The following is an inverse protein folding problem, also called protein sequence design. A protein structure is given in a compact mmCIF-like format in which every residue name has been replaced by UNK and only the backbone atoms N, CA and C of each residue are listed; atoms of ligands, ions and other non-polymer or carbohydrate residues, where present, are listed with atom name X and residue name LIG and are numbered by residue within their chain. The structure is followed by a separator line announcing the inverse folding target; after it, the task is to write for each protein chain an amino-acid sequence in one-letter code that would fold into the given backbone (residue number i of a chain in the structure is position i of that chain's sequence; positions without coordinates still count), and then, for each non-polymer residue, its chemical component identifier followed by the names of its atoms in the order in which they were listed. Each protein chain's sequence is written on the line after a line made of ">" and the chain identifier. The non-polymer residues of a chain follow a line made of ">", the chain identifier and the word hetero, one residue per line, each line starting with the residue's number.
data_IF_929428319611
#
_entry.id   IF_929428319611
#
_cell.length_a   1.000
_cell.length_b   1.000
_cell.length_c   1.000
_cell.angle_alpha   90.00
_cell.angle_beta   90.00
_cell.angle_gamma   90.00
#
_symmetry.space_group_name_H-M   'P 1'
#
loop_
_entity.id
_entity.type
_entity.pdbx_description
1 polymer ?
#
# COMPACT_ATOMS: atom_id res chain seq x y z
N UNK A 1 -28.79 -7.78 9.01
CA UNK A 1 -27.49 -7.71 8.40
C UNK A 1 -27.04 -6.57 7.71
N UNK A 2 -26.85 -5.60 8.34
CA UNK A 2 -25.88 -4.25 7.14
C UNK A 2 -25.02 -4.48 6.29
N UNK A 3 -25.08 -4.28 5.18
CA UNK A 3 -23.95 -4.27 4.37
C UNK A 3 -23.40 -3.29 4.65
N UNK A 4 -21.92 -3.05 5.29
CA UNK A 4 -20.65 -2.15 4.88
C UNK A 4 -20.29 -2.01 3.73
N UNK A 5 -20.96 -0.76 3.20
CA UNK A 5 -20.79 -0.67 1.79
C UNK A 5 -19.74 0.38 1.85
N UNK A 6 -18.47 0.61 2.80
CA UNK A 6 -17.26 1.68 2.65
C UNK A 6 -16.91 1.29 1.22
N UNK A 7 -17.09 1.50 0.19
CA UNK A 7 -15.81 1.88 -0.80
C UNK A 7 -14.54 3.03 -0.33
N UNK A 8 -13.80 2.30 -0.34
CA UNK A 8 -12.83 3.22 -0.45
C UNK A 8 -11.93 3.69 -1.22
N UNK A 9 -11.99 4.75 -1.27
CA UNK A 9 -11.30 5.66 -2.47
C UNK A 9 -9.81 4.82 -2.81
N UNK A 10 -9.04 5.22 -4.12
CA UNK A 10 -8.17 4.86 -4.73
C UNK A 10 -7.03 5.75 -3.39
N UNK A 11 -7.85 6.87 -3.34
CA UNK A 11 -6.33 7.44 -2.33
C UNK A 11 -6.37 7.32 -0.89
N UNK A 12 -7.62 6.76 -0.55
CA UNK A 12 -7.43 6.11 1.03
C UNK A 12 -6.77 4.55 0.98
N UNK A 13 -7.00 4.12 0.29
CA UNK A 13 -5.92 2.51 -0.24
C UNK A 13 -4.58 2.99 -0.07
N UNK A 14 -4.20 3.94 -0.90
CA UNK A 14 -3.05 4.36 -1.37
C UNK A 14 -2.34 4.73 0.10
N UNK A 15 -3.09 5.61 0.87
CA UNK A 15 -2.58 6.06 2.04
C UNK A 15 -2.48 5.21 3.45
N UNK A 16 -3.48 3.99 3.84
CA UNK A 16 -3.33 3.02 4.27
C UNK A 16 -2.44 1.69 4.02
N UNK A 17 -2.13 1.92 2.58
CA UNK A 17 -0.64 0.98 2.26
C UNK A 17 0.47 1.26 2.53
N UNK A 18 0.78 2.96 2.15
CA UNK A 18 1.58 3.59 2.15
C UNK A 18 2.36 3.34 3.96
N UNK A 19 1.26 3.53 5.04
CA UNK A 19 1.26 3.41 6.33
C UNK A 19 1.45 1.50 6.83
N UNK A 20 1.26 0.69 6.09
CA UNK A 20 1.27 -0.20 6.51
C UNK A 20 2.33 -0.43 6.10
N UNK A 21 3.20 -0.05 4.92
CA UNK A 21 4.41 -0.66 4.96
C UNK A 21 5.60 0.57 5.34
N UNK A 22 5.27 1.43 5.92
CA UNK A 22 6.06 2.42 7.50
C UNK A 22 5.98 1.74 8.73
N UNK A 23 4.98 1.03 8.57
CA UNK A 23 4.70 -0.44 10.18
C UNK A 23 5.81 -1.82 9.85
N UNK A 24 5.54 -1.91 8.50
CA UNK A 24 6.62 -2.85 8.48
C UNK A 24 8.20 -3.12 8.14
N UNK A 25 8.53 -1.65 7.32
CA UNK A 25 9.95 -0.85 8.04
C UNK A 25 10.40 -1.00 9.33
N UNK A 26 9.67 -0.72 10.01
CA UNK A 26 9.53 -0.37 11.19
C UNK A 26 9.83 -1.80 12.21
N UNK A 27 9.21 -3.00 12.14
CA UNK A 27 9.26 -3.71 12.33
C UNK A 27 10.89 -4.74 11.87
N UNK A 28 11.43 -4.43 10.70
CA UNK A 28 12.59 -5.07 9.78
C UNK A 28 13.42 -4.35 10.52
N UNK A 29 13.31 -2.82 10.57
CA UNK A 29 14.58 -2.51 10.95
C UNK A 29 14.73 -2.43 12.58
N UNK A 30 14.13 -2.66 13.43
CA UNK A 30 13.79 -3.25 14.68
C UNK A 30 14.43 -4.71 15.25
N UNK A 31 14.58 -5.32 14.30
CA UNK A 31 15.31 -6.94 14.16
C UNK A 31 13.71 -7.58 14.15
N UNK A 32 12.71 -6.93 14.14
CA UNK A 32 11.22 -7.93 14.94
C UNK A 32 10.95 -9.17 13.96
N UNK A 33 10.94 -8.73 12.70
CA UNK A 33 11.02 -9.76 11.29
C UNK A 33 12.23 -10.07 10.65
N UNK A 34 12.22 -11.21 10.01
CA UNK A 34 13.35 -11.29 9.09
C UNK A 34 13.12 -11.00 7.64
N UNK A 35 14.14 -10.71 6.84
CA UNK A 35 13.80 -10.25 5.39
C UNK A 35 12.74 -10.68 4.73
N UNK A 36 12.60 -12.17 4.83
CA UNK A 36 11.56 -12.98 4.22
C UNK A 36 10.27 -12.57 4.74
N UNK A 37 9.88 -12.40 5.43
CA UNK A 37 8.57 -12.05 6.42
C UNK A 37 8.64 -10.85 5.97
N UNK A 38 9.32 -9.81 5.88
CA UNK A 38 9.11 -8.38 5.45
C UNK A 38 8.85 -8.50 3.89
N UNK A 39 9.09 -8.78 2.66
CA UNK A 39 9.36 -8.98 1.42
C UNK A 39 7.77 -10.11 1.29
N UNK A 40 7.11 -11.08 2.02
CA UNK A 40 6.36 -11.80 2.46
C UNK A 40 5.09 -10.40 2.46
N UNK A 41 5.48 -9.87 3.44
CA UNK A 41 4.17 -8.46 3.94
C UNK A 41 4.38 -7.29 2.91
N UNK A 42 5.04 -6.96 2.00
CA UNK A 42 5.05 -5.77 1.28
C UNK A 42 5.25 -5.96 0.31
N UNK A 43 5.42 -7.33 -0.60
CA UNK A 43 5.90 -7.07 -2.29
C UNK A 43 4.79 -6.99 -3.08
N UNK A 44 3.35 -7.56 -2.55
CA UNK A 44 2.07 -6.83 -3.24
C UNK A 44 1.69 -5.62 -3.02
N UNK A 45 1.71 -5.29 -1.86
CA UNK A 45 1.81 -3.98 -1.02
C UNK A 45 2.41 -2.81 -2.38
N UNK A 46 3.94 -2.98 -2.45
CA UNK A 46 4.97 -2.54 -3.30
C UNK A 46 4.52 -2.01 -4.72
N UNK A 47 3.74 -3.02 -5.52
CA UNK A 47 3.40 -3.78 -6.37
C UNK A 47 2.01 -2.73 -6.68
N UNK A 48 0.73 -2.87 -5.94
CA UNK A 48 0.05 -1.83 -5.81
C UNK A 48 0.14 -0.41 -5.63
N UNK A 49 1.69 0.39 -5.12
CA UNK A 49 1.83 1.43 -5.01
C UNK A 49 1.82 1.99 -6.09
N UNK A 50 3.09 1.10 -6.81
CA UNK A 50 3.51 1.50 -8.05
C UNK A 50 2.52 1.79 -9.26
N UNK A 51 1.61 0.65 -9.37
CA UNK A 51 0.49 0.69 -10.35
C UNK A 51 -0.34 1.82 -9.96
N UNK A 52 -0.76 2.06 -8.61
CA UNK A 52 -1.62 3.37 -8.65
C UNK A 52 -0.95 4.90 -8.52
N UNK A 53 0.16 4.91 -8.28
CA UNK A 53 0.98 5.78 -8.67
C UNK A 53 1.56 6.34 -10.38
N UNK A 54 1.04 5.23 -11.20
CA UNK A 54 1.50 5.05 -13.11
C UNK A 54 -0.09 5.50 -13.34
N UNK A 55 -1.02 5.07 -12.43
CA UNK A 55 -3.04 5.65 -12.87
C UNK A 55 -2.50 7.36 -12.50
N UNK A 56 -2.33 7.80 -11.31
CA UNK A 56 -2.42 9.29 -10.97
C UNK A 56 -1.73 9.69 -12.01
N UNK A 57 -0.66 9.71 -13.07
CA UNK A 57 0.21 9.93 -13.50
C UNK A 57 -0.56 10.25 -14.78
N UNK A 58 -0.86 9.20 -15.64
CA UNK A 58 -1.62 9.04 -16.57
C UNK A 58 -2.69 9.91 -16.32
N UNK A 59 -3.63 10.19 -15.80
CA UNK A 59 -4.82 11.15 -15.32
C UNK A 59 -4.05 12.61 -16.09
N UNK A 60 -2.77 13.06 -15.08
CA UNK A 60 -2.22 14.35 -15.15
C UNK A 60 -1.68 14.50 -17.08
N UNK A 61 -1.58 13.78 -17.11
CA UNK A 61 -1.20 14.09 -18.83
C UNK A 61 -2.12 13.91 -20.07
N UNK A 62 -3.47 13.95 -19.56
CA UNK A 62 -4.72 13.68 -20.57
C UNK A 62 -5.53 15.18 -20.18
N UNK A 63 -5.04 15.82 -19.44
CA UNK A 63 -5.23 17.50 -18.95
C UNK A 63 -3.96 18.43 -19.47
#
# INVERSE_FOLDING_TARGET
>A
MEKIQNDLSLAELVTITEDFIKLADKLYNTGKITREEYDELTFMKKDFLKKAKMQQQEQINYF
#
